data_IF_538184685701
#
_entry.id   IF_538184685701
#
_cell.length_a   1.000
_cell.length_b   1.000
_cell.length_c   1.000
_cell.angle_alpha   90.00
_cell.angle_beta   90.00
_cell.angle_gamma   90.00
#
_symmetry.space_group_name_H-M   'P 1'
#
loop_
_entity.id
_entity.type
_entity.pdbx_description
1 polymer ?
#
# COMPACT_ATOMS: atom_id res chain seq x y z
N UNK A 1 -8.29 29.29 24.57
CA UNK A 1 -7.74 29.57 23.31
C UNK A 1 -6.88 28.74 22.84
N UNK A 2 -7.31 27.56 22.23
CA UNK A 2 -6.83 27.30 20.64
C UNK A 2 -5.21 26.35 20.43
N UNK A 3 -5.21 25.91 19.36
CA UNK A 3 -4.22 25.03 18.83
C UNK A 3 -5.13 23.38 19.26
N UNK A 4 -5.74 22.76 18.17
CA UNK A 4 -6.11 22.93 16.63
C UNK A 4 -5.16 21.72 16.31
N UNK A 5 -5.68 20.80 16.56
CA UNK A 5 -5.00 19.45 15.96
C UNK A 5 -6.86 18.62 15.35
N UNK A 6 -6.42 18.45 13.87
CA UNK A 6 -7.77 17.83 13.57
C UNK A 6 -8.38 16.65 14.45
N UNK A 7 -9.67 16.36 14.41
CA UNK A 7 -10.10 14.72 15.23
C UNK A 7 -9.88 13.83 14.45
N UNK A 8 -9.24 13.66 13.35
CA UNK A 8 -9.36 12.61 12.60
C UNK A 8 -7.90 12.53 12.18
N UNK A 9 -7.24 11.41 12.94
CA UNK A 9 -5.26 11.02 12.24
C UNK A 9 -5.99 10.01 10.99
N UNK A 10 -5.13 10.54 9.82
CA UNK A 10 -4.81 9.58 8.85
C UNK A 10 -3.20 9.23 9.10
N UNK A 11 -2.79 7.75 9.72
CA UNK A 11 -1.45 7.14 9.42
C UNK A 11 -1.57 6.22 8.84
N UNK A 12 -1.06 5.79 7.67
CA UNK A 12 -1.14 4.42 7.12
C UNK A 12 0.52 3.91 7.62
N UNK A 13 0.12 2.34 7.67
CA UNK A 13 1.07 1.53 8.14
C UNK A 13 1.21 0.40 9.35
N UNK A 14 2.22 -0.04 9.57
CA UNK A 14 2.23 -1.00 10.85
C UNK A 14 2.46 -0.09 12.35
N UNK A 15 2.96 1.11 12.11
CA UNK A 15 3.08 2.44 13.53
C UNK A 15 1.86 2.40 13.97
N UNK A 16 0.73 2.70 13.06
CA UNK A 16 -0.75 2.86 13.47
C UNK A 16 -1.33 1.36 14.12
N UNK A 17 -1.02 0.22 14.20
CA UNK A 17 -1.82 -0.87 14.28
C UNK A 17 -1.33 -1.00 15.61
N UNK A 18 -0.03 -0.55 15.93
CA UNK A 18 0.67 -1.11 17.85
C UNK A 18 -0.94 -0.10 18.48
N UNK A 19 -0.93 1.17 18.03
CA UNK A 19 -1.82 1.96 18.45
C UNK A 19 -3.26 1.98 18.26
N UNK A 20 -3.64 1.40 17.38
CA UNK A 20 -4.95 0.67 17.41
C UNK A 20 -5.18 -0.58 18.08
N UNK A 21 -4.31 -1.34 18.52
CA UNK A 21 -3.92 -2.18 19.50
C UNK A 21 -4.17 -2.62 21.23
N UNK A 22 -3.44 -0.98 21.55
CA UNK A 22 -3.29 -0.87 22.48
C UNK A 22 -4.36 0.47 22.67
N UNK A 23 -5.35 0.69 22.06
CA UNK A 23 -6.64 1.36 22.33
C UNK A 23 -6.23 2.63 22.36
N UNK A 24 -5.28 3.18 21.79
CA UNK A 24 -4.92 4.41 21.81
C UNK A 24 -5.62 5.65 20.98
N UNK A 25 -5.85 4.52 19.61
CA UNK A 25 -6.43 4.78 18.45
C UNK A 25 -7.47 4.12 18.18
N UNK A 26 -8.55 5.10 17.62
CA UNK A 26 -9.60 4.05 17.35
C UNK A 26 -9.40 4.20 15.51
N UNK A 27 -9.14 2.99 14.70
CA UNK A 27 -9.47 3.20 13.49
C UNK A 27 -10.51 3.00 12.98
N UNK A 28 -11.19 4.09 11.96
CA UNK A 28 -12.11 4.03 11.26
C UNK A 28 -12.51 3.37 9.98
N UNK A 29 -11.61 2.75 9.59
CA UNK A 29 -11.34 2.18 8.14
C UNK A 29 -9.83 1.58 7.80
N UNK A 30 -10.07 0.82 7.25
CA UNK A 30 -8.86 1.09 6.41
C UNK A 30 -8.84 1.04 4.44
N UNK A 31 -7.78 1.52 3.90
CA UNK A 31 -7.94 2.38 2.71
C UNK A 31 -7.76 1.30 1.65
N UNK A 32 -7.50 -0.16 2.04
CA UNK A 32 -7.29 -1.31 1.18
C UNK A 32 -9.07 -1.84 0.68
N UNK A 33 -8.78 -2.34 -0.39
CA UNK A 33 -10.30 -3.01 -0.91
C UNK A 33 -11.00 -4.01 -0.01
N UNK A 34 -10.28 -4.42 0.35
CA UNK A 34 -10.69 -5.69 1.48
C UNK A 34 -9.87 -5.54 2.91
N UNK A 35 -10.70 -5.59 4.07
CA UNK A 35 -10.24 -5.83 5.26
C UNK A 35 -8.60 -6.37 5.91
N UNK A 36 -7.78 -5.66 6.19
CA UNK A 36 -6.29 -5.67 6.97
C UNK A 36 -6.23 -6.99 7.80
N UNK A 37 -5.78 -8.25 7.11
CA UNK A 37 -5.54 -9.03 8.07
C UNK A 37 -4.96 -9.10 9.78
N UNK A 38 -4.19 -7.90 9.90
CA UNK A 38 -3.96 -7.67 11.11
C UNK A 38 -5.02 -6.78 11.53
N UNK A 39 -6.09 -6.23 11.03
CA UNK A 39 -7.01 -5.77 11.72
C UNK A 39 -8.42 -6.19 11.33
N UNK A 40 -9.04 -7.56 11.43
CA UNK A 40 -10.00 -7.72 11.14
C UNK A 40 -11.58 -7.29 11.56
N UNK A 41 -11.09 -6.05 12.39
CA UNK A 41 -12.26 -6.26 12.74
C UNK A 41 -12.29 -4.66 12.48
N UNK A 42 -11.84 -3.92 11.69
CA UNK A 42 -11.89 -2.41 11.04
C UNK A 42 -12.09 -2.67 9.43
N UNK A 43 -13.22 -2.05 9.13
CA UNK A 43 -13.99 -2.50 7.50
C UNK A 43 -13.10 -1.58 6.62
N UNK A 44 -13.04 -2.14 5.74
CA UNK A 44 -12.64 -1.56 4.39
C UNK A 44 -13.82 -0.52 3.84
N UNK A 45 -13.12 0.68 4.21
CA UNK A 45 -14.03 1.73 3.62
C UNK A 45 -14.61 1.39 1.92
N UNK A 46 -14.16 0.88 0.95
CA UNK A 46 -14.71 0.31 -0.22
C UNK A 46 -15.66 -1.28 0.29
N UNK A 47 -16.18 -1.34 1.33
CA UNK A 47 -17.50 -1.85 2.02
C UNK A 47 -18.70 -0.95 1.82
N UNK A 48 -18.09 0.79 2.40
CA UNK A 48 -19.48 1.46 1.95
C UNK A 48 -19.41 1.98 0.70
N UNK A 49 -18.23 2.14 0.29
CA UNK A 49 -17.60 3.11 -1.08
C UNK A 49 -17.18 2.37 -2.36
N UNK A 50 -18.05 1.96 -3.11
CA UNK A 50 -17.75 0.40 -4.00
C UNK A 50 -16.36 1.39 -4.74
N UNK A 51 -15.15 0.27 -5.42
CA UNK A 51 -14.65 1.53 -5.89
C UNK A 51 -13.05 1.88 -5.29
N UNK A 52 -13.51 2.09 -4.03
CA UNK A 52 -12.38 2.99 -3.32
C UNK A 52 -11.20 2.59 -3.54
N UNK A 53 -9.59 2.45 -3.49
CA UNK A 53 -8.94 2.60 -3.09
C UNK A 53 -7.77 2.95 -2.90
N UNK A 54 -7.50 3.03 -1.50
CA UNK A 54 -5.65 4.19 -1.79
C UNK A 54 -4.63 3.23 -1.23
N UNK A 55 -4.83 2.13 -1.24
CA UNK A 55 -3.38 1.10 -1.07
C UNK A 55 -1.89 1.42 -1.30
N UNK A 56 -0.84 1.89 -0.29
CA UNK A 56 0.40 1.94 -0.40
C UNK A 56 1.02 0.55 -1.22
N UNK A 57 2.04 0.29 -2.23
CA UNK A 57 2.50 -0.66 -2.54
C UNK A 57 3.91 0.01 -2.70
N UNK A 58 5.05 -1.16 -2.71
CA UNK A 58 5.77 -0.79 -3.38
C UNK A 58 6.39 -1.99 -4.02
N UNK A 59 7.60 -1.34 -4.74
CA UNK A 59 8.36 -1.80 -6.02
C UNK A 59 9.80 -1.76 -6.81
N UNK A 60 10.34 -3.03 -7.15
CA UNK A 60 11.86 -2.96 -7.93
C UNK A 60 11.22 -2.26 -8.69
N UNK A 61 12.65 -1.63 -8.97
CA UNK A 61 12.77 -0.36 -10.23
C UNK A 61 14.02 -0.95 -10.93
N UNK A 62 14.08 -0.77 -12.51
CA UNK A 62 15.21 -0.79 -13.55
C UNK A 62 15.90 0.46 -13.91
N UNK A 63 16.63 0.79 -14.52
CA UNK A 63 16.63 2.19 -15.05
C UNK A 63 16.24 1.85 -16.78
N UNK A 64 15.82 2.93 -17.08
CA UNK A 64 14.98 2.84 -18.64
C UNK A 64 16.35 2.16 -19.62
N UNK A 65 15.91 1.10 -20.51
CA UNK A 65 16.46 0.20 -21.29
C UNK A 65 17.43 -0.53 -20.70
N UNK A 66 17.08 -1.36 -19.51
CA UNK A 66 17.78 -2.61 -18.78
C UNK A 66 17.31 -3.62 -19.99
N UNK A 67 18.50 -4.35 -20.24
CA UNK A 67 17.57 -5.40 -21.29
C UNK A 67 16.58 -6.41 -20.59
N UNK A 68 15.66 -7.38 -21.11
CA UNK A 68 14.96 -7.79 -20.94
C UNK A 68 15.04 -9.03 -19.62
N UNK A 69 16.53 -9.93 -20.43
CA UNK A 69 17.00 -10.85 -19.69
C UNK A 69 17.55 -10.39 -18.15
N UNK A 70 17.59 -9.21 -17.98
CA UNK A 70 18.33 -8.56 -16.84
C UNK A 70 16.61 -8.24 -15.74
N UNK A 71 15.85 -8.15 -16.19
CA UNK A 71 14.79 -7.74 -15.35
C UNK A 71 13.92 -8.61 -15.14
N UNK A 72 13.71 -10.08 -16.69
CA UNK A 72 13.67 -11.08 -15.69
C UNK A 72 14.43 -11.91 -14.44
N UNK A 73 15.29 -11.67 -14.44
CA UNK A 73 16.25 -12.13 -13.41
C UNK A 73 16.22 -11.41 -11.88
N UNK A 74 16.13 -9.86 -12.29
CA UNK A 74 15.97 -9.39 -11.06
C UNK A 74 14.55 -9.66 -10.29
N UNK A 75 13.63 -10.07 -11.04
CA UNK A 75 12.10 -10.62 -10.94
C UNK A 75 12.06 -11.80 -10.37
N UNK A 76 13.14 -12.99 -10.85
CA UNK A 76 13.48 -14.39 -10.57
C UNK A 76 14.03 -14.31 -9.27
N UNK A 77 14.89 -13.02 -8.78
CA UNK A 77 15.60 -12.96 -7.26
C UNK A 77 14.40 -12.25 -6.16
N UNK A 78 13.81 -11.55 -6.85
CA UNK A 78 12.95 -11.34 -5.82
C UNK A 78 11.41 -12.38 -5.48
N UNK A 79 11.32 -13.32 -6.29
CA UNK A 79 10.29 -13.97 -6.13
C UNK A 79 10.70 -14.97 -5.13
N UNK A 80 12.43 -15.34 -5.37
CA UNK A 80 13.10 -16.43 -4.89
C UNK A 80 13.05 -15.76 -3.16
N UNK A 81 13.37 -14.41 -3.03
CA UNK A 81 13.19 -14.06 -1.90
C UNK A 81 12.04 -14.07 -0.68
N UNK A 82 10.89 -13.68 -1.56
CA UNK A 82 9.81 -13.66 -0.90
C UNK A 82 9.22 -15.24 -0.64
N UNK A 83 9.41 -16.32 -1.27
CA UNK A 83 9.46 -17.71 -1.04
C UNK A 83 10.40 -17.54 0.38
N UNK A 84 11.10 -17.22 0.80
CA UNK A 84 11.44 -17.43 2.32
C UNK A 84 10.75 -17.46 3.25
N UNK A 85 10.65 -18.41 4.35
CA UNK A 85 9.87 -18.61 5.75
C UNK A 85 10.33 -16.99 6.65
N UNK A 86 11.36 -16.96 6.26
CA UNK A 86 11.90 -15.36 7.36
C UNK A 86 11.51 -14.09 6.92
N UNK A 87 11.16 -14.20 5.40
CA UNK A 87 10.84 -13.04 4.82
C UNK A 87 9.11 -12.70 5.24
N UNK A 88 8.49 -14.41 4.56
CA UNK A 88 7.02 -14.54 4.73
C UNK A 88 6.77 -13.92 6.45
N UNK A 89 7.30 -14.25 7.22
CA UNK A 89 7.22 -14.28 9.04
C UNK A 89 7.61 -12.59 9.24
N UNK A 90 7.99 -12.09 8.49
CA UNK A 90 8.80 -10.67 8.66
C UNK A 90 7.56 -9.39 7.63
N UNK A 91 7.17 -10.26 7.12
CA UNK A 91 5.93 -9.56 6.39
C UNK A 91 4.38 -9.23 7.04
N UNK A 92 4.28 -10.66 7.57
CA UNK A 92 2.96 -10.71 8.50
C UNK A 92 2.73 -10.17 9.69
N UNK A 93 4.10 -9.92 10.15
CA UNK A 93 4.41 -9.10 11.55
C UNK A 93 4.18 -7.73 11.08
N UNK A 94 4.53 -6.98 9.95
CA UNK A 94 4.78 -5.47 9.51
C UNK A 94 3.22 -5.51 8.65
N UNK A 95 2.10 -6.35 8.60
CA UNK A 95 0.92 -6.05 7.52
C UNK A 95 1.22 -6.12 6.18
N UNK A 96 2.24 -6.51 5.87
CA UNK A 96 2.42 -6.26 4.62
C UNK A 96 2.11 -7.76 3.53
N UNK A 97 1.28 -7.22 2.65
CA UNK A 97 1.00 -8.40 1.85
C UNK A 97 2.19 -8.23 0.32
N UNK A 98 2.47 -9.34 0.04
CA UNK A 98 3.72 -10.04 -1.12
C UNK A 98 2.61 -9.59 -2.42
N UNK A 99 2.88 -8.68 -3.27
CA UNK A 99 2.64 -8.88 -4.50
C UNK A 99 3.52 -10.30 -5.26
N UNK A 100 2.85 -10.71 -6.21
CA UNK A 100 3.98 -11.18 -7.06
C UNK A 100 3.66 -11.21 -8.53
N UNK A 101 3.87 -9.64 -8.63
CA UNK A 101 3.24 -8.56 -10.37
C UNK A 101 4.72 -9.49 -10.73
N UNK A 102 4.37 -10.31 -12.22
CA UNK A 102 5.43 -9.64 -12.85
C UNK A 102 5.99 -8.48 -13.65
N UNK A 103 7.03 -8.31 -14.12
CA UNK A 103 6.96 -7.24 -14.81
C UNK A 103 6.69 -6.10 -15.67
N UNK A 104 5.42 -6.73 -16.51
CA UNK A 104 4.24 -6.33 -17.25
C UNK A 104 3.36 -6.11 -16.56
N UNK A 105 3.03 -6.82 -15.20
CA UNK A 105 1.40 -6.56 -14.91
C UNK A 105 2.03 -5.50 -13.34
N UNK A 106 3.80 -5.55 -12.58
CA UNK A 106 3.83 -4.46 -12.34
C UNK A 106 4.23 -2.98 -13.51
N UNK A 107 3.77 -2.85 -14.56
CA UNK A 107 3.99 -1.96 -15.75
C UNK A 107 2.63 -1.32 -15.65
N UNK A 108 1.87 -2.25 -15.75
CA UNK A 108 0.03 -2.02 -15.52
C UNK A 108 -0.26 -1.38 -14.75
N UNK A 109 -0.28 -1.88 -13.31
CA UNK A 109 -0.40 -1.35 -11.98
C UNK A 109 0.25 -0.18 -12.06
N UNK A 110 1.46 -0.08 -12.31
CA UNK A 110 1.95 1.74 -12.02
C UNK A 110 1.05 2.98 -13.19
N UNK A 111 0.63 2.32 -14.53
CA UNK A 111 0.26 2.82 -14.93
C UNK A 111 -1.34 3.41 -14.45
N UNK A 112 -1.77 2.53 -14.38
CA UNK A 112 -3.48 2.54 -13.80
C UNK A 112 -3.23 3.68 -12.08
N UNK A 113 -2.63 3.20 -11.53
CA UNK A 113 -1.96 4.11 -10.46
C UNK A 113 -1.73 5.62 -10.49
N UNK A 114 -0.79 6.23 -11.66
CA UNK A 114 -0.68 7.25 -12.37
C UNK A 114 -1.72 7.74 -12.89
N UNK A 115 -2.74 6.90 -13.31
CA UNK A 115 -4.16 7.69 -13.78
C UNK A 115 -4.95 7.92 -12.61
N UNK A 116 -5.24 6.90 -12.09
CA UNK A 116 -5.87 7.53 -10.68
C UNK A 116 -5.10 9.09 -10.05
N UNK A 117 -4.22 8.72 -9.65
CA UNK A 117 -3.52 9.90 -9.26
C UNK A 117 -3.84 11.16 -9.77
N UNK A 118 -3.08 11.27 -10.89
CA UNK A 118 -3.44 12.49 -11.62
C UNK A 118 -4.98 13.03 -11.86
N UNK A 119 -6.07 12.17 -11.69
CA UNK A 119 -7.74 12.66 -11.46
C UNK A 119 -7.60 13.12 -10.33
N UNK A 120 -7.36 12.41 -8.95
CA UNK A 120 -7.50 13.07 -7.64
C UNK A 120 -6.30 14.06 -7.78
N UNK A 121 -5.02 14.29 -7.77
CA UNK A 121 -4.68 15.72 -8.09
C UNK A 121 -5.70 16.76 -9.05
N UNK A 122 -6.15 16.40 -10.05
CA UNK A 122 -6.30 17.56 -10.87
C UNK A 122 -8.30 18.01 -10.18
N UNK A 123 -8.67 16.91 -9.57
CA UNK A 123 -9.75 17.51 -8.91
C UNK A 123 -9.96 17.55 -7.62
N UNK A 124 -9.04 17.50 -7.03
CA UNK A 124 -8.45 18.02 -5.34
C UNK A 124 -8.18 19.37 -5.53
N UNK A 125 -7.12 19.80 -6.55
CA UNK A 125 -6.60 20.96 -6.35
C UNK A 125 -5.24 21.08 -6.01
N UNK A 126 -4.78 19.94 -5.47
CA UNK A 126 -3.84 19.70 -4.04
C UNK A 126 -2.67 20.32 -5.20
N UNK A 127 -1.81 20.70 -4.88
CA UNK A 127 0.04 20.87 -5.62
C UNK A 127 1.07 20.25 -4.96
N UNK A 128 2.59 20.23 -5.47
CA UNK A 128 3.50 19.78 -4.46
C UNK A 128 4.05 21.25 -4.44
N UNK A 129 4.39 21.71 -2.73
CA UNK A 129 4.92 22.73 -2.54
C UNK A 129 6.33 22.85 -2.41
#
# INVERSE_FOLDING_TARGET
>A
MRHGTAPTWRGAGPSAEKSVKSGKLRAIGVSSPTRAALLPDVPAIAEALPGFSGDLWVAFYAPAGTPPAIVERLYRSVESALASPAVQERFQQLGVTALHDGPAQLARRQEAEFEQWRKIVRASGATAN
#
